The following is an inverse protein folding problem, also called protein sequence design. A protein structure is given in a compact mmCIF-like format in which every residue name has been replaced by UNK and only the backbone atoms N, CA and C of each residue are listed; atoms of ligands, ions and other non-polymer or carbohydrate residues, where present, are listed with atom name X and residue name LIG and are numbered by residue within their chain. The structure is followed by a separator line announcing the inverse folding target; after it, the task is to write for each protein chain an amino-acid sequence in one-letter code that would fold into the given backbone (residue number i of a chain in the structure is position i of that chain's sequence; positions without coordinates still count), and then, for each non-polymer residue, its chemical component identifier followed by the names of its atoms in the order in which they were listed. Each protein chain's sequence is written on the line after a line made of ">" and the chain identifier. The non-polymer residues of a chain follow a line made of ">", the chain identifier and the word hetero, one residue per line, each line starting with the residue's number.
data_IF_826271380484
#
_entry.id   IF_826271380484
#
_cell.length_a   1.000
_cell.length_b   1.000
_cell.length_c   1.000
_cell.angle_alpha   90.00
_cell.angle_beta   90.00
_cell.angle_gamma   90.00
#
_symmetry.space_group_name_H-M   'P 1'
#
loop_
_entity.id
_entity.type
_entity.pdbx_description
1 polymer ?
#
# COMPACT_ATOMS: atom_id res chain seq x y z
N UNK A 1 -22.73 0.34 14.87
CA UNK A 1 -23.30 0.74 13.35
C UNK A 1 -22.70 1.65 12.67
N UNK A 2 -22.79 2.87 13.04
CA UNK A 2 -22.18 4.28 12.49
C UNK A 2 -20.76 3.93 12.40
N UNK A 3 -19.71 3.85 13.34
CA UNK A 3 -18.42 3.32 13.76
C UNK A 3 -17.84 2.29 12.75
N UNK A 4 -18.42 1.41 12.94
CA UNK A 4 -18.21 0.20 11.90
C UNK A 4 -18.38 0.68 10.58
N UNK A 5 -19.03 1.49 9.89
CA UNK A 5 -19.43 1.85 8.28
C UNK A 5 -18.13 3.09 8.27
N UNK A 6 -17.96 4.00 9.51
CA UNK A 6 -16.99 4.65 8.83
C UNK A 6 -15.30 4.02 9.06
N UNK A 7 -15.16 3.22 9.69
CA UNK A 7 -14.05 2.54 9.80
C UNK A 7 -13.64 1.73 8.68
N UNK A 8 -14.88 0.93 7.74
CA UNK A 8 -15.35 1.03 6.06
C UNK A 8 -14.81 1.83 5.28
N UNK A 9 -15.43 2.40 5.49
CA UNK A 9 -15.16 3.77 4.33
C UNK A 9 -13.31 3.98 4.69
N UNK A 10 -12.90 4.59 5.91
CA UNK A 10 -11.65 4.99 6.07
C UNK A 10 -10.63 3.76 5.27
N UNK A 11 -11.37 2.34 5.74
CA UNK A 11 -10.24 1.60 5.19
C UNK A 11 -10.41 1.33 3.45
N UNK A 12 -11.48 1.72 2.78
CA UNK A 12 -11.68 1.32 1.38
C UNK A 12 -11.05 2.68 0.96
N UNK A 13 -10.80 4.22 1.30
CA UNK A 13 -9.89 5.00 0.94
C UNK A 13 -8.23 4.50 0.77
N UNK A 14 -7.69 4.11 2.21
CA UNK A 14 -6.59 3.74 2.32
C UNK A 14 -6.40 2.57 0.88
N UNK A 15 -7.12 1.50 0.50
CA UNK A 15 -7.21 0.23 0.21
C UNK A 15 -6.74 1.14 -1.72
N UNK A 16 -7.92 2.36 -1.97
CA UNK A 16 -7.33 3.28 -2.83
C UNK A 16 -6.18 3.61 -3.13
N UNK A 17 -5.96 4.44 -2.11
CA UNK A 17 -4.13 5.27 -2.07
C UNK A 17 -3.14 4.23 -2.34
N UNK A 18 -3.10 2.84 -1.33
CA UNK A 18 -2.50 1.64 -1.95
C UNK A 18 -2.55 1.15 -3.13
N UNK A 19 -3.62 0.98 -4.17
CA UNK A 19 -3.81 0.31 -5.54
C UNK A 19 -3.08 2.01 -6.10
N UNK A 20 -3.40 3.14 -5.84
CA UNK A 20 -2.99 4.37 -6.53
C UNK A 20 -1.33 4.12 -6.54
N UNK A 21 -0.87 3.87 -5.59
CA UNK A 21 0.87 4.04 -5.11
C UNK A 21 1.34 2.61 -6.23
N UNK A 22 0.46 1.50 -6.15
CA UNK A 22 1.11 0.47 -6.78
C UNK A 22 0.81 1.06 -8.70
N UNK A 23 0.00 1.50 -9.15
CA UNK A 23 -0.22 1.84 -10.53
C UNK A 23 1.12 3.54 -10.91
N UNK A 24 1.14 4.15 -9.63
CA UNK A 24 2.53 4.98 -10.21
C UNK A 24 4.03 4.06 -10.06
N UNK A 25 4.16 3.51 -9.41
CA UNK A 25 5.29 2.52 -9.69
C UNK A 25 5.61 1.68 -11.15
N UNK A 26 4.40 0.89 -11.70
CA UNK A 26 3.81 0.77 -12.80
C UNK A 26 3.93 1.17 -13.72
N UNK A 27 3.61 2.78 -13.52
CA UNK A 27 3.60 3.63 -14.74
C UNK A 27 5.16 4.32 -14.74
N UNK A 28 5.85 4.24 -13.78
CA UNK A 28 7.31 4.87 -13.41
C UNK A 28 7.95 3.51 -13.99
N UNK A 29 7.86 2.08 -14.11
CA UNK A 29 8.76 1.69 -14.62
C UNK A 29 8.20 0.99 -16.06
N UNK A 30 7.35 1.36 -16.75
CA UNK A 30 6.81 1.47 -18.27
C UNK A 30 7.45 2.83 -18.91
N UNK A 31 7.50 3.79 -18.12
CA UNK A 31 7.96 5.31 -18.50
C UNK A 31 9.70 4.85 -18.45
N UNK A 32 10.27 3.61 -17.74
CA UNK A 32 11.60 3.84 -17.52
C UNK A 32 12.15 2.26 -19.02
N UNK A 33 11.25 1.69 -19.13
CA UNK A 33 11.12 0.60 -20.18
C UNK A 33 11.11 1.28 -21.29
N UNK A 34 10.50 2.13 -21.70
CA UNK A 34 10.21 3.24 -22.67
C UNK A 34 11.06 4.72 -23.39
N UNK A 35 12.47 3.97 -22.60
CA UNK A 35 13.61 5.42 -22.34
C UNK A 35 12.89 6.73 -21.87
N UNK A 36 12.01 6.75 -21.40
CA UNK A 36 11.40 8.31 -20.77
C UNK A 36 12.18 8.94 -19.76
N UNK A 37 12.68 7.69 -19.02
CA UNK A 37 12.89 8.04 -17.41
C UNK A 37 14.75 7.66 -17.30
N UNK A 38 15.49 8.16 -17.15
CA UNK A 38 16.44 7.60 -16.58
C UNK A 38 16.54 6.29 -15.36
N UNK A 39 17.14 5.96 -15.13
CA UNK A 39 16.83 4.69 -14.29
C UNK A 39 17.27 5.38 -12.67
N UNK A 40 18.13 6.19 -12.08
CA UNK A 40 18.37 6.91 -11.47
C UNK A 40 17.29 8.20 -10.86
N UNK A 41 16.43 8.32 -11.87
CA UNK A 41 15.50 9.18 -11.57
C UNK A 41 13.99 8.15 -10.60
N UNK A 42 13.79 7.09 -12.04
CA UNK A 42 12.64 6.34 -11.34
C UNK A 42 13.20 5.62 -9.99
N UNK A 43 14.42 5.32 -10.10
CA UNK A 43 14.88 4.84 -8.44
C UNK A 43 14.39 5.34 -7.38
N UNK A 44 14.85 6.73 -7.64
CA UNK A 44 14.59 7.74 -6.00
C UNK A 44 12.85 8.35 -6.49
N UNK A 45 12.22 7.70 -7.62
CA UNK A 45 10.41 8.39 -7.12
C UNK A 45 9.90 7.23 -6.85
N UNK A 46 10.27 5.73 -7.26
CA UNK A 46 9.81 4.60 -6.66
C UNK A 46 9.82 4.38 -5.32
N UNK A 47 11.51 4.89 -4.20
CA UNK A 47 12.01 4.82 -3.42
C UNK A 47 11.11 5.72 -2.08
N UNK A 48 10.75 6.81 -3.13
CA UNK A 48 10.16 7.88 -1.96
C UNK A 48 8.62 7.43 -1.92
N UNK A 49 7.94 6.93 -2.68
CA UNK A 49 6.99 6.18 -2.50
C UNK A 49 6.61 4.46 -1.45
N UNK A 50 7.32 4.02 -1.67
CA UNK A 50 7.47 2.62 -1.17
C UNK A 50 7.75 3.09 0.39
N UNK A 51 8.29 3.65 1.15
CA UNK A 51 8.17 3.90 2.46
C UNK A 51 6.74 4.20 2.86
N UNK A 52 6.10 5.10 2.02
CA UNK A 52 4.68 5.69 3.00
C UNK A 52 3.77 4.30 2.52
N UNK A 53 3.98 3.31 1.23
CA UNK A 53 3.09 2.46 1.03
C UNK A 53 3.13 1.42 2.19
N UNK A 54 4.43 0.82 2.60
CA UNK A 54 4.82 -0.27 3.71
C UNK A 54 3.87 0.56 4.96
N UNK A 55 3.95 1.78 5.34
CA UNK A 55 3.43 2.23 6.57
C UNK A 55 1.95 2.19 6.12
N UNK A 56 1.34 2.56 5.48
CA UNK A 56 0.37 2.39 4.88
C UNK A 56 -0.45 0.73 5.20
N UNK A 57 -0.04 -0.02 4.33
CA UNK A 57 -0.09 -1.27 4.50
C UNK A 57 0.19 -1.67 5.87
N UNK A 58 0.92 -1.65 6.34
CA UNK A 58 0.75 -2.20 8.28
C UNK A 58 -0.33 -1.42 9.14
N UNK A 59 -0.34 -0.20 9.09
CA UNK A 59 -1.29 0.77 10.04
C UNK A 59 -2.92 -0.20 9.26
N UNK A 60 -2.68 -0.53 8.13
CA UNK A 60 -4.21 -1.46 8.14
C UNK A 60 -4.62 -2.81 8.34
N UNK A 61 -3.57 -3.57 8.73
CA UNK A 61 -3.08 -4.79 8.73
C UNK A 61 -2.96 -4.64 10.58
N UNK A 62 -2.75 -3.50 11.25
CA UNK A 62 -3.17 -3.59 12.90
C UNK A 62 -4.33 -2.95 12.89
N UNK A 63 -4.89 -2.21 12.06
CA UNK A 63 -6.32 -1.27 12.07
C UNK A 63 -7.10 -2.96 12.22
N UNK A 64 -6.91 -3.77 11.57
CA UNK A 64 -7.86 -5.34 11.37
C UNK A 64 -7.77 -6.43 12.74
N UNK A 65 -6.86 -5.65 13.00
CA UNK A 65 -6.10 -7.07 14.69
C UNK A 65 -7.05 -6.09 15.60
N UNK A 66 -7.12 -5.06 15.51
CA UNK A 66 -6.97 -4.05 16.88
C UNK A 66 -9.09 -4.18 17.06
N UNK A 67 -9.55 -3.84 15.37
CA UNK A 67 -10.67 -4.30 15.71
C UNK A 67 -11.50 -5.31 15.65
N UNK A 68 -10.89 -6.49 15.95
CA UNK A 68 -10.82 -8.26 15.80
C UNK A 68 -11.50 -8.37 14.52
N UNK A 69 -11.72 -7.81 13.94
CA UNK A 69 -11.76 -8.07 11.94
C UNK A 69 -10.88 -9.56 11.79
N UNK A 70 -10.71 -10.66 12.03
CA UNK A 70 -9.67 -11.54 11.74
C UNK A 70 -9.92 -12.16 10.48
N UNK A 71 -10.56 -12.13 9.97
CA UNK A 71 -10.62 -12.53 8.42
C UNK A 71 -9.98 -11.54 7.27
N UNK A 72 -10.20 -10.66 7.59
CA UNK A 72 -9.42 -9.17 6.64
C UNK A 72 -7.86 -9.11 7.44
N UNK A 73 -7.59 -9.21 8.81
CA UNK A 73 -6.18 -9.30 9.13
C UNK A 73 -5.43 -10.27 8.36
N UNK A 74 -6.51 -11.58 8.77
CA UNK A 74 -5.07 -12.78 7.89
C UNK A 74 -5.51 -12.77 6.02
N UNK A 75 -6.29 -11.76 5.72
CA UNK A 75 -5.71 -11.78 4.95
C UNK A 75 -4.58 -10.59 3.99
N UNK A 76 -4.40 -9.58 5.01
CA UNK A 76 -3.20 -8.68 4.75
C UNK A 76 -1.96 -9.04 5.04
N UNK A 77 -2.75 -10.04 6.27
CA UNK A 77 -0.76 -10.32 7.15
C UNK A 77 0.03 -11.20 6.19
N UNK A 78 -0.09 -11.56 4.79
CA UNK A 78 0.82 -12.05 4.68
C UNK A 78 1.61 -10.75 3.46
N UNK A 79 1.15 -9.89 3.37
CA UNK A 79 1.56 -8.94 2.51
C UNK A 79 2.15 -7.88 3.56
N UNK A 80 1.92 -8.07 4.35
CA UNK A 80 2.67 -7.07 5.38
C UNK A 80 3.72 -7.41 6.15
N UNK A 81 3.69 -9.06 6.00
CA UNK A 81 4.76 -9.96 6.15
C UNK A 81 5.57 -9.80 5.57
N UNK A 82 5.44 -9.58 4.16
CA UNK A 82 7.05 -9.65 2.92
C UNK A 82 7.17 -8.33 3.16
N UNK A 83 6.25 -7.24 3.21
CA UNK A 83 7.13 -5.84 3.77
C UNK A 83 7.95 -5.73 4.87
N UNK A 84 7.93 -6.65 5.58
CA UNK A 84 8.73 -6.07 6.66
C UNK A 84 10.03 -7.61 6.25
N UNK A 85 9.95 -8.05 5.31
CA UNK A 85 10.86 -8.95 5.26
C UNK A 85 11.98 -8.20 4.16
N UNK A 86 11.34 -7.06 3.22
CA UNK A 86 11.95 -6.77 2.16
C UNK A 86 13.22 -5.68 3.00
#
# INVERSE_FOLDING_TARGET
>A
MAWDLIFWVVCFFINIALLASSFYQLLSLSDLEADHLNPFEASTRINSIILPEFLLQGFLCISFLLTWHWFMFLFTLPIAAYHLML
#
